data_IF_672189743830
#
_entry.id   IF_672189743830
#
_cell.length_a   1.000
_cell.length_b   1.000
_cell.length_c   1.000
_cell.angle_alpha   90.00
_cell.angle_beta   90.00
_cell.angle_gamma   90.00
#
_symmetry.space_group_name_H-M   'P 1'
#
loop_
_entity.id
_entity.type
_entity.pdbx_description
1 polymer ?
#
# COMPACT_ATOMS: atom_id res chain seq x y z
N UNK A 1 1.10 20.94 11.19
CA UNK A 1 -0.40 21.03 10.23
C UNK A 1 0.08 21.39 8.63
N UNK A 2 -0.16 20.92 7.54
CA UNK A 2 0.28 21.49 6.42
C UNK A 2 -0.73 22.19 6.32
N UNK A 3 -0.35 23.30 5.75
CA UNK A 3 -0.81 24.99 5.94
C UNK A 3 -1.22 24.91 4.13
N UNK A 4 -0.24 24.32 3.03
CA UNK A 4 -1.04 24.13 2.05
C UNK A 4 0.48 23.52 0.72
N UNK A 5 -0.07 23.35 -0.37
CA UNK A 5 0.62 22.56 -1.70
C UNK A 5 0.83 23.66 -2.71
N UNK A 6 1.83 23.62 -3.40
CA UNK A 6 2.04 24.68 -4.17
C UNK A 6 2.98 23.86 -5.32
N UNK A 7 2.65 24.49 -6.62
CA UNK A 7 3.12 23.62 -8.22
C UNK A 7 3.76 25.55 -8.48
N UNK A 8 5.42 25.36 -8.79
CA UNK A 8 5.89 26.39 -9.53
C UNK A 8 7.30 25.84 -10.23
N UNK A 9 7.54 26.90 -11.23
CA UNK A 9 8.63 26.35 -11.81
C UNK A 9 9.65 27.72 -11.89
N UNK A 10 10.98 27.72 -12.10
CA UNK A 10 11.56 29.16 -12.70
C UNK A 10 12.09 29.14 -14.11
N UNK A 11 11.26 30.50 -14.29
CA UNK A 11 11.68 31.23 -15.46
C UNK A 11 12.90 32.06 -15.69
N UNK A 12 13.61 31.94 -16.32
CA UNK A 12 15.03 32.82 -16.47
C UNK A 12 14.66 34.75 -16.50
N UNK A 13 13.58 34.75 -16.69
CA UNK A 13 13.23 36.57 -17.15
C UNK A 13 12.56 36.51 -15.83
N UNK A 14 11.51 36.31 -15.13
CA UNK A 14 10.63 37.08 -14.48
C UNK A 14 10.96 36.20 -12.70
N UNK A 15 11.72 34.87 -12.82
CA UNK A 15 12.16 34.16 -11.63
C UNK A 15 11.06 33.88 -11.04
N UNK A 16 10.08 33.16 -10.53
CA UNK A 16 9.58 31.96 -9.97
C UNK A 16 8.23 32.44 -10.17
N UNK A 17 7.43 31.10 -11.24
CA UNK A 17 6.31 31.48 -11.60
C UNK A 17 5.55 29.68 -11.21
N UNK A 18 4.34 30.65 -10.44
CA UNK A 18 3.59 29.87 -9.54
C UNK A 18 2.53 29.43 -10.52
N UNK A 19 2.32 27.76 -10.70
CA UNK A 19 1.48 27.20 -11.96
C UNK A 19 -0.13 26.82 -11.31
N UNK A 20 0.60 26.96 -9.65
CA UNK A 20 -1.05 26.47 -8.95
C UNK A 20 -1.11 26.36 -7.14
N UNK A 21 -1.86 26.89 -6.50
CA UNK A 21 -1.77 26.84 -5.27
C UNK A 21 -2.74 26.32 -4.69
N UNK A 22 -2.93 25.40 -3.40
CA UNK A 22 -4.62 25.19 -2.90
C UNK A 22 -3.68 25.21 -1.40
N UNK A 23 -4.40 26.03 -0.40
CA UNK A 23 -5.75 26.67 -0.72
C UNK A 23 -5.70 27.65 -1.54
N UNK A 24 -6.53 28.45 -2.46
CA UNK A 24 -5.98 29.71 -3.33
C UNK A 24 -5.93 31.06 -2.53
N UNK A 25 -5.76 30.88 -1.29
CA UNK A 25 -6.03 31.94 -0.54
C UNK A 25 -4.60 31.93 -0.15
N UNK A 26 -3.55 30.82 -0.31
CA UNK A 26 -2.39 30.77 0.59
C UNK A 26 -1.19 31.62 0.61
N UNK A 27 -1.00 32.70 0.98
CA UNK A 27 0.34 33.87 0.31
C UNK A 27 1.22 33.08 1.21
N UNK A 28 1.90 33.45 -0.13
CA UNK A 28 3.83 32.88 0.32
C UNK A 28 5.17 33.81 -0.32
N UNK A 29 5.64 34.18 0.63
CA UNK A 29 6.68 35.05 -0.02
C UNK A 29 7.33 34.34 -0.88
N UNK A 30 7.98 35.46 -1.64
CA UNK A 30 8.91 35.23 -3.03
C UNK A 30 10.03 34.63 -2.56
N UNK A 31 10.71 34.52 -1.21
CA UNK A 31 11.98 34.34 -0.83
C UNK A 31 11.91 32.93 -0.28
N UNK A 32 10.86 32.45 0.18
CA UNK A 32 10.55 30.92 0.36
C UNK A 32 10.62 29.96 -1.11
N UNK A 33 10.18 30.53 -1.79
CA UNK A 33 10.26 29.66 -3.47
C UNK A 33 11.67 29.79 -3.71
N UNK A 34 12.40 31.11 -3.81
CA UNK A 34 13.27 31.28 -3.84
C UNK A 34 14.59 30.00 -3.23
N UNK A 35 14.30 30.23 -2.13
CA UNK A 35 15.06 29.19 -1.56
C UNK A 35 15.31 27.53 -1.46
N UNK A 36 13.68 27.02 -1.58
CA UNK A 36 13.19 26.00 -2.40
C UNK A 36 13.40 25.98 -3.30
N UNK A 37 14.06 26.34 -4.57
CA UNK A 37 14.81 26.77 -5.88
C UNK A 37 16.29 26.12 -5.67
N UNK A 38 16.73 27.21 -5.14
CA UNK A 38 18.13 26.99 -4.52
C UNK A 38 18.87 25.91 -3.96
N UNK A 39 17.89 25.26 -2.70
CA UNK A 39 18.19 24.01 -2.40
C UNK A 39 18.00 22.80 -3.29
N UNK A 40 17.08 22.68 -4.57
CA UNK A 40 17.01 21.59 -5.43
C UNK A 40 18.20 21.75 -6.36
N UNK A 41 18.80 23.30 -6.89
CA UNK A 41 19.40 23.46 -7.97
C UNK A 41 21.31 22.77 -7.24
N UNK A 42 21.03 23.28 -5.65
CA UNK A 42 22.18 22.58 -4.90
C UNK A 42 22.45 21.14 -5.48
N UNK A 43 21.52 20.31 -5.51
CA UNK A 43 21.48 19.39 -5.30
C UNK A 43 21.76 18.35 -6.63
N UNK A 44 21.53 19.56 -7.45
CA UNK A 44 21.36 18.99 -9.38
C UNK A 44 20.59 17.91 -9.62
N UNK A 45 19.76 17.30 -8.95
CA UNK A 45 19.16 15.97 -9.59
C UNK A 45 17.50 15.73 -8.95
N UNK A 46 16.61 15.40 -9.85
CA UNK A 46 15.15 15.26 -9.34
C UNK A 46 15.45 14.39 -8.21
N UNK A 47 14.39 14.56 -7.10
CA UNK A 47 14.14 14.63 -5.97
C UNK A 47 13.33 14.99 -4.51
N UNK A 48 13.54 14.32 -3.95
CA UNK A 48 13.06 14.79 -2.75
C UNK A 48 13.97 15.76 -2.26
N UNK A 49 13.41 16.67 -1.43
CA UNK A 49 14.20 17.12 0.02
C UNK A 49 12.90 17.69 1.16
N UNK A 50 13.91 18.05 2.48
CA UNK A 50 13.54 18.25 3.58
C UNK A 50 14.17 19.54 3.91
N UNK A 51 13.75 21.05 4.18
CA UNK A 51 14.18 22.29 4.97
C UNK A 51 13.18 22.72 5.22
N UNK A 52 14.04 23.97 6.11
CA UNK A 52 13.28 25.00 6.81
C UNK A 52 13.67 25.89 6.44
N UNK A 53 12.44 26.76 6.29
CA UNK A 53 12.74 28.94 5.87
C UNK A 53 11.91 29.10 6.70
N UNK A 54 12.91 30.42 7.46
CA UNK A 54 11.90 31.27 8.50
C UNK A 54 11.27 30.07 9.78
N UNK A 55 9.86 30.23 9.83
CA UNK A 55 8.99 29.17 10.36
C UNK A 55 8.53 27.92 9.96
N UNK A 56 8.84 28.06 8.72
CA UNK A 56 8.20 26.75 7.94
C UNK A 56 8.82 25.84 7.70
N UNK A 57 8.51 24.65 7.53
CA UNK A 57 9.20 23.39 7.65
C UNK A 57 8.37 23.17 6.45
N UNK A 58 9.38 23.17 5.55
CA UNK A 58 8.87 22.53 3.97
C UNK A 58 9.21 21.18 3.49
N UNK A 59 8.67 20.16 2.34
CA UNK A 59 8.58 19.33 1.78
C UNK A 59 8.70 19.56 0.45
N UNK A 60 9.90 19.02 -0.34
CA UNK A 60 9.10 19.70 -1.65
C UNK A 60 10.09 18.32 -2.58
N UNK A 61 9.84 18.51 -4.01
CA UNK A 61 9.98 17.14 -4.92
C UNK A 61 10.27 18.08 -6.04
N UNK A 62 11.61 17.96 -6.54
CA UNK A 62 11.69 18.19 -7.86
C UNK A 62 11.81 17.30 -9.17
N UNK A 63 11.14 17.92 -10.54
CA UNK A 63 10.80 16.70 -11.43
C UNK A 63 11.99 16.78 -12.30
N UNK A 64 13.04 17.32 -12.14
CA UNK A 64 13.98 17.40 -13.16
C UNK A 64 14.05 18.31 -14.27
N UNK A 65 15.65 18.31 -15.07
CA UNK A 65 15.37 19.33 -15.73
C UNK A 65 14.76 19.27 -17.28
N UNK A 66 14.03 17.78 -17.10
CA UNK A 66 12.97 17.62 -18.24
C UNK A 66 11.66 18.58 -18.17
N UNK A 67 10.78 18.51 -16.79
CA UNK A 67 10.07 19.39 -16.67
C UNK A 67 10.02 20.69 -16.03
N UNK A 68 10.77 20.35 -15.06
CA UNK A 68 11.41 22.08 -14.04
C UNK A 68 10.11 22.11 -13.38
N UNK A 69 9.49 21.21 -12.58
CA UNK A 69 8.49 22.05 -11.80
C UNK A 69 8.92 21.37 -10.22
N UNK A 70 8.98 22.32 -9.12
CA UNK A 70 8.73 22.19 -8.20
C UNK A 70 7.16 21.61 -7.50
N UNK A 71 6.92 20.72 -6.61
CA UNK A 71 5.65 20.46 -6.27
C UNK A 71 6.06 20.56 -4.28
N UNK A 72 5.85 21.98 -3.71
CA UNK A 72 6.22 21.76 -2.46
C UNK A 72 4.83 22.01 -1.55
N UNK A 73 4.91 20.85 -0.57
CA UNK A 73 4.26 21.26 1.04
C UNK A 73 4.86 22.50 1.79
N UNK A 74 3.61 23.52 2.20
CA UNK A 74 3.94 24.22 3.49
C UNK A 74 4.28 23.79 4.48
N UNK A 75 4.31 23.32 5.59
CA UNK A 75 4.23 22.98 6.89
C UNK A 75 4.61 24.21 7.80
N UNK A 76 3.85 23.68 8.81
CA UNK A 76 3.92 24.80 10.66
C UNK A 76 5.28 23.67 10.78
N UNK A 77 5.66 24.51 11.55
CA UNK A 77 7.08 23.92 12.83
C UNK A 77 7.03 22.68 13.43
N UNK A 78 5.47 22.07 13.78
CA UNK A 78 5.74 21.16 14.62
C UNK A 78 5.65 19.87 13.37
N UNK A 79 5.38 20.15 11.91
CA UNK A 79 5.43 18.42 11.26
C UNK A 79 7.16 18.19 10.63
N UNK A 80 7.38 17.04 10.86
CA UNK A 80 8.76 16.89 9.82
C UNK A 80 8.10 16.65 8.39
N UNK A 81 9.11 16.85 7.60
CA UNK A 81 8.83 17.24 6.19
C UNK A 81 8.78 15.60 5.98
N UNK A 82 10.21 15.12 6.46
CA UNK A 82 10.34 13.83 6.02
C UNK A 82 8.96 12.86 5.91
N UNK A 83 7.98 13.17 6.61
CA UNK A 83 7.02 11.97 6.80
C UNK A 83 5.94 11.94 5.80
N UNK A 84 6.33 13.14 4.76
CA UNK A 84 5.89 12.94 3.87
C UNK A 84 6.23 12.91 2.22
N UNK A 85 7.50 12.50 2.43
CA UNK A 85 8.36 11.95 1.44
C UNK A 85 7.76 10.88 0.15
N UNK A 86 7.30 10.30 0.91
CA UNK A 86 6.72 8.57 -0.20
C UNK A 86 5.04 9.31 -1.00
N UNK A 87 4.50 10.33 -0.23
CA UNK A 87 3.32 10.59 -0.69
C UNK A 87 3.01 12.06 -0.97
N UNK A 88 4.29 12.65 -1.20
CA UNK A 88 4.59 13.74 -2.22
C UNK A 88 5.56 13.35 -3.59
N UNK A 89 5.99 12.25 -3.14
CA UNK A 89 6.65 11.96 -4.39
C UNK A 89 5.47 10.67 -5.78
N UNK A 90 4.19 10.59 -5.09
CA UNK A 90 3.34 9.82 -5.62
C UNK A 90 2.64 11.07 -6.24
N UNK A 91 2.59 12.86 -5.44
CA UNK A 91 1.80 13.32 -5.82
C UNK A 91 1.98 14.00 -7.27
N UNK A 92 3.49 14.17 -7.00
CA UNK A 92 4.12 14.94 -8.38
C UNK A 92 3.91 13.45 -9.29
N UNK A 93 3.88 12.43 -9.64
CA UNK A 93 3.70 11.20 -10.33
C UNK A 93 2.41 11.39 -10.62
N UNK A 94 1.62 11.79 -9.76
CA UNK A 94 0.15 12.34 -10.57
C UNK A 94 -0.54 13.58 -11.02
N UNK A 95 0.39 14.28 -10.73
CA UNK A 95 0.47 15.75 -10.98
C UNK A 95 1.46 15.91 -13.34
N UNK A 96 2.04 15.08 -12.64
CA UNK A 96 3.05 15.31 -14.04
C UNK A 96 2.49 14.35 -14.63
N UNK A 97 1.85 13.13 -14.20
CA UNK A 97 0.69 12.65 -15.70
C UNK A 97 -0.21 12.90 -16.17
N UNK A 98 -1.20 13.97 -14.99
CA UNK A 98 -2.13 15.15 -15.67
C UNK A 98 -1.82 15.95 -15.83
N UNK A 99 -0.91 16.51 -16.24
CA UNK A 99 -0.29 17.78 -16.88
C UNK A 99 -1.03 18.77 -18.00
N UNK A 100 -1.35 17.75 -18.58
CA UNK A 100 -1.61 17.80 -19.90
C UNK A 100 -3.04 18.58 -19.84
N UNK A 101 -3.56 19.95 -20.02
CA UNK A 101 -5.07 19.99 -20.27
C UNK A 101 -5.43 20.58 -19.11
N UNK A 102 -4.44 20.92 -17.85
CA UNK A 102 -4.51 21.54 -16.62
C UNK A 102 -5.47 20.14 -15.70
N UNK A 103 -5.22 19.15 -16.35
CA UNK A 103 -6.34 18.04 -15.31
C UNK A 103 -6.36 17.96 -14.09
N UNK A 104 -5.15 18.21 -13.82
CA UNK A 104 -4.34 17.76 -12.36
C UNK A 104 -4.87 19.13 -11.72
N UNK A 105 -5.19 20.30 -11.89
CA UNK A 105 -6.01 21.44 -10.97
C UNK A 105 -7.06 21.10 -10.81
N UNK A 106 -8.18 20.58 -10.98
CA UNK A 106 -9.21 19.59 -10.44
C UNK A 106 -9.07 18.55 -9.28
N UNK A 107 -7.29 17.72 -9.21
CA UNK A 107 -7.23 17.03 -8.51
C UNK A 107 -6.98 17.37 -7.20
N UNK A 108 -6.15 18.74 -7.30
CA UNK A 108 -5.65 19.18 -6.02
C UNK A 108 -6.60 19.28 -4.50
N UNK A 109 -7.14 19.12 -4.48
CA UNK A 109 -8.10 19.29 -2.96
C UNK A 109 -8.01 18.09 -2.92
N UNK A 110 -8.56 16.99 -3.60
CA UNK A 110 -8.18 15.82 -2.85
C UNK A 110 -6.61 15.18 -2.76
N UNK A 111 -5.68 15.83 -3.31
CA UNK A 111 -4.74 15.61 -3.55
C UNK A 111 -3.93 16.39 -2.21
N UNK A 112 -4.62 17.35 -1.48
CA UNK A 112 -4.57 17.68 -0.44
C UNK A 112 -4.17 17.48 0.99
N UNK A 113 -5.67 16.86 0.94
CA UNK A 113 -6.88 16.03 1.84
C UNK A 113 -5.77 14.83 2.04
N UNK A 114 -5.42 14.17 1.27
CA UNK A 114 -4.76 12.82 0.94
C UNK A 114 -3.26 12.64 1.96
N UNK A 115 -2.75 13.90 1.45
CA UNK A 115 -1.27 14.40 2.07
C UNK A 115 -1.40 14.17 3.36
N UNK A 116 -2.06 15.31 3.82
CA UNK A 116 -2.51 15.98 5.06
C UNK A 116 -2.61 14.51 6.09
N UNK A 117 -3.29 13.64 5.52
CA UNK A 117 -3.59 12.57 6.68
C UNK A 117 -2.41 11.29 6.00
N UNK A 118 -1.63 11.42 5.19
CA UNK A 118 -0.39 10.14 5.27
C UNK A 118 0.14 10.00 6.27
N UNK A 119 0.61 11.08 6.96
CA UNK A 119 1.45 10.99 8.26
C UNK A 119 1.26 10.36 9.52
N UNK A 120 -0.27 10.26 9.78
CA UNK A 120 -0.88 9.52 10.31
C UNK A 120 -1.41 8.49 10.61
N UNK A 121 -1.14 7.66 9.01
CA UNK A 121 -1.27 6.16 8.44
C UNK A 121 -0.63 5.25 9.73
N UNK A 122 -1.20 4.33 10.00
CA UNK A 122 -0.58 3.06 10.58
C UNK A 122 -0.16 2.22 9.81
N UNK A 123 0.52 1.20 10.36
CA UNK A 123 1.53 0.37 9.49
C UNK A 123 0.48 -0.62 8.36
N UNK A 124 -0.61 -0.90 8.92
CA UNK A 124 -1.57 -1.50 8.02
C UNK A 124 -2.34 -0.75 6.58
N UNK A 125 -2.16 0.58 7.19
CA UNK A 125 -2.65 2.04 6.30
C UNK A 125 -1.75 1.93 5.30
N UNK A 126 -0.09 2.11 5.30
CA UNK A 126 0.99 2.05 4.87
C UNK A 126 0.92 0.63 3.88
N UNK A 127 1.06 -0.08 4.28
CA UNK A 127 0.76 -1.10 3.45
C UNK A 127 -0.58 -0.97 2.98
N UNK A 128 -1.44 -1.02 2.99
CA UNK A 128 -2.41 -1.16 2.31
C UNK A 128 -2.50 -0.13 1.00
N UNK A 129 -1.64 1.27 1.15
CA UNK A 129 -1.31 2.71 0.11
C UNK A 129 -0.59 1.74 -0.96
N UNK A 130 0.41 0.93 -0.41
CA UNK A 130 1.02 0.33 -1.64
C UNK A 130 0.15 -0.31 -3.16
N UNK A 131 -0.98 -0.81 -2.75
CA UNK A 131 -2.34 -1.19 -3.33
C UNK A 131 -3.23 -0.22 -3.82
N UNK A 132 -3.21 1.30 -2.95
CA UNK A 132 -4.14 1.59 -3.28
C UNK A 132 -3.56 2.96 -4.67
N UNK A 133 -2.45 2.46 -5.10
CA UNK A 133 -1.27 3.40 -6.13
C UNK A 133 -1.41 2.63 -7.13
N UNK A 134 -1.11 2.71 -8.16
CA UNK A 134 -1.44 2.13 -9.71
C UNK A 134 -0.47 1.49 -10.13
N UNK A 135 0.88 2.35 -10.02
CA UNK A 135 2.11 1.72 -10.29
C UNK A 135 3.03 0.72 -9.21
N UNK A 136 2.42 1.08 -8.29
CA UNK A 136 3.00 0.01 -7.03
C UNK A 136 2.64 -1.10 -7.25
N UNK A 137 1.16 -1.15 -7.30
CA UNK A 137 0.21 -2.30 -7.61
C UNK A 137 0.69 -2.96 -9.00
N UNK A 138 1.30 -2.58 -10.11
CA UNK A 138 1.95 -2.93 -11.15
C UNK A 138 3.28 -3.56 -11.06
N UNK A 139 3.94 -2.67 -10.01
CA UNK A 139 5.52 -3.45 -9.43
C UNK A 139 5.09 -4.78 -8.61
N UNK A 140 4.10 -4.83 -7.78
CA UNK A 140 4.11 -6.07 -6.66
C UNK A 140 3.58 -7.00 -7.71
N UNK A 141 2.47 -7.18 -8.45
CA UNK A 141 1.91 -7.70 -8.94
C UNK A 141 3.19 -8.65 -10.19
N UNK A 142 3.68 -7.77 -10.77
CA UNK A 142 5.06 -8.33 -11.51
C UNK A 142 5.99 -8.94 -10.99
N UNK A 143 6.28 -8.82 -9.67
CA UNK A 143 7.31 -8.89 -8.44
C UNK A 143 6.62 -10.30 -7.96
N UNK A 144 5.56 -10.72 -7.77
CA UNK A 144 4.46 -11.53 -7.06
C UNK A 144 4.81 -12.57 -8.27
N UNK A 145 4.65 -12.48 -9.86
CA UNK A 145 4.47 -13.11 -10.57
C UNK A 145 5.88 -13.93 -10.93
N UNK A 146 6.94 -13.43 -11.21
CA UNK A 146 8.32 -13.12 -11.40
C UNK A 146 9.72 -13.36 -10.87
N UNK A 147 9.39 -12.45 -9.48
CA UNK A 147 9.99 -13.48 -8.16
C UNK A 147 11.08 -11.70 -8.07
N UNK A 148 11.79 -11.19 -9.42
CA UNK A 148 12.78 -10.07 -9.61
C UNK A 148 12.57 -9.40 -11.60
N UNK A 149 13.04 -8.51 -11.37
CA UNK A 149 13.27 -8.13 -12.66
C UNK A 149 14.17 -6.67 -12.87
N UNK A 150 14.60 -6.06 -13.97
CA UNK A 150 15.52 -5.10 -14.07
C UNK A 150 14.29 -4.10 -13.85
N UNK A 151 15.31 -2.86 -13.52
CA UNK A 151 14.89 -1.43 -13.44
C UNK A 151 14.62 -1.09 -14.63
N UNK A 152 15.06 -1.47 -15.74
CA UNK A 152 14.86 -0.95 -17.00
C UNK A 152 13.95 -1.38 -17.56
N UNK A 153 13.76 -3.10 -17.49
CA UNK A 153 12.42 -3.44 -18.03
C UNK A 153 11.38 -3.33 -17.38
N UNK A 154 11.27 -3.10 -16.20
CA UNK A 154 10.01 -3.25 -15.52
C UNK A 154 9.77 -1.15 -15.52
N UNK A 155 11.11 -0.31 -15.68
CA UNK A 155 9.93 1.15 -15.93
C UNK A 155 9.58 0.97 -17.83
N UNK A 156 10.45 0.74 -18.52
CA UNK A 156 9.65 0.33 -19.81
C UNK A 156 8.61 -0.15 -19.64
N UNK A 157 8.47 -1.86 -19.48
CA UNK A 157 7.01 -2.02 -19.25
C UNK A 157 5.89 -1.36 -18.39
N UNK A 158 6.00 -0.53 -17.20
CA UNK A 158 5.52 0.48 -17.21
C UNK A 158 4.53 1.73 -17.87
N UNK A 159 5.69 2.21 -18.19
CA UNK A 159 5.68 3.43 -19.23
C UNK A 159 4.68 3.02 -20.37
N UNK A 160 4.78 1.71 -21.08
CA UNK A 160 3.82 0.99 -21.73
C UNK A 160 2.39 0.71 -21.37
N UNK A 161 2.59 0.07 -20.39
CA UNK A 161 1.10 -0.29 -19.78
C UNK A 161 0.13 0.91 -19.27
N UNK A 162 0.75 1.59 -18.86
CA UNK A 162 0.03 3.16 -18.39
C UNK A 162 -0.11 4.16 -19.42
N UNK A 163 0.80 4.05 -20.82
CA UNK A 163 0.39 4.69 -21.83
C UNK A 163 0.73 6.20 -21.26
N UNK A 164 1.65 6.08 -20.32
CA UNK A 164 2.47 7.43 -19.70
C UNK A 164 4.02 7.81 -20.06
N UNK A 165 4.43 9.20 -20.40
CA UNK A 165 6.18 9.56 -20.66
C UNK A 165 6.84 9.74 -19.29
N UNK A 166 5.85 10.07 -17.96
CA UNK A 166 7.09 10.65 -17.19
C UNK A 166 6.70 9.33 -16.29
N UNK A 167 7.57 9.05 -15.51
CA UNK A 167 7.81 8.17 -14.53
C UNK A 167 8.70 8.05 -13.38
N UNK A 168 8.81 8.05 -12.06
CA UNK A 168 9.63 8.50 -10.97
C UNK A 168 9.74 7.13 -10.32
N UNK A 169 10.38 6.34 -11.31
CA UNK A 169 11.01 5.01 -11.38
C UNK A 169 11.88 4.85 -9.70
N UNK A 170 12.82 5.26 -9.80
CA UNK A 170 13.59 5.56 -8.85
C UNK A 170 13.21 5.82 -7.03
N UNK A 171 12.57 6.78 -6.99
CA UNK A 171 11.73 7.30 -5.21
C UNK A 171 10.80 5.98 -5.59
N UNK A 172 10.29 5.56 -6.20
CA UNK A 172 8.45 4.73 -6.39
C UNK A 172 9.35 3.22 -5.51
N UNK A 173 10.51 3.16 -6.26
CA UNK A 173 11.43 1.65 -5.62
C UNK A 173 11.72 2.18 -4.47
N UNK A 174 12.74 2.78 -3.95
CA UNK A 174 13.30 3.72 -2.90
C UNK A 174 11.86 3.04 -1.68
N UNK A 175 10.46 3.77 -2.44
CA UNK A 175 9.64 3.78 -1.11
C UNK A 175 9.61 2.41 -0.28
N UNK A 176 9.60 1.42 -1.76
CA UNK A 176 9.15 0.01 -1.61
C UNK A 176 10.28 -0.83 -0.59
N UNK A 177 11.85 -0.45 -0.94
CA UNK A 177 12.71 -0.64 -0.23
C UNK A 177 12.76 -0.18 1.59
N UNK A 178 12.48 0.62 1.83
CA UNK A 178 11.96 1.27 2.67
C UNK A 178 11.11 0.66 3.83
N UNK A 179 9.94 0.27 3.01
CA UNK A 179 8.82 -0.98 3.70
C UNK A 179 9.14 -2.04 3.46
N UNK A 180 10.24 -2.23 3.24
CA UNK A 180 11.52 -4.04 3.57
C UNK A 180 10.17 -5.01 2.54
N UNK A 181 9.82 -4.64 1.11
CA UNK A 181 9.19 -5.04 0.04
C UNK A 181 10.52 -6.23 -0.84
N UNK A 182 10.82 -5.25 -1.27
CA UNK A 182 12.02 -4.97 -2.36
C UNK A 182 13.72 -5.02 -1.92
N UNK A 183 14.34 -5.50 -2.50
CA UNK A 183 15.64 -5.16 -2.41
C UNK A 183 16.20 -5.12 -3.92
N UNK A 184 17.16 -4.17 -4.04
CA UNK A 184 17.85 -4.12 -5.38
C UNK A 184 19.20 -4.37 -4.84
N UNK A 185 19.85 -5.22 -5.80
CA UNK A 185 21.24 -5.19 -6.42
C UNK A 185 21.81 -5.35 -7.48
N UNK A 186 23.12 -5.19 -7.33
CA UNK A 186 24.09 -4.86 -8.89
C UNK A 186 24.42 -6.91 -9.28
N UNK A 187 23.69 -7.37 -10.07
CA UNK A 187 24.47 -8.67 -10.27
C UNK A 187 25.45 -8.39 -11.18
N UNK A 188 26.54 -9.19 -11.01
CA UNK A 188 27.47 -9.64 -12.39
C UNK A 188 26.67 -9.83 -13.71
N UNK A 189 26.95 -9.58 -15.02
CA UNK A 189 26.93 -9.98 -16.12
C UNK A 189 25.02 -8.84 -16.16
N UNK A 190 24.27 -8.73 -15.52
CA UNK A 190 23.50 -7.87 -16.05
C UNK A 190 23.42 -6.03 -15.99
N UNK A 191 22.68 -6.01 -17.21
CA UNK A 191 23.07 -4.33 -17.67
C UNK A 191 22.50 -3.49 -17.02
N UNK A 192 21.67 -3.53 -15.89
CA UNK A 192 20.89 -2.94 -14.87
C UNK A 192 20.64 -3.23 -14.05
N UNK A 193 20.99 -2.32 -12.60
CA UNK A 193 20.06 -2.83 -11.01
C UNK A 193 18.98 -3.66 -10.87
N UNK A 194 19.17 -4.63 -10.22
CA UNK A 194 18.08 -5.69 -10.17
C UNK A 194 17.09 -5.64 -9.36
N UNK A 195 15.60 -6.25 -9.13
CA UNK A 195 14.76 -5.66 -8.03
C UNK A 195 14.71 -7.16 -7.43
N UNK A 196 14.37 -7.71 -6.64
CA UNK A 196 14.15 -8.30 -6.08
C UNK A 196 12.67 -8.74 -4.76
N UNK A 197 11.59 -9.82 -4.91
CA UNK A 197 10.88 -9.51 -3.86
C UNK A 197 11.03 -10.55 -3.03
N UNK A 198 11.10 -9.46 -1.80
CA UNK A 198 11.66 -10.11 -0.49
C UNK A 198 10.44 -10.56 0.41
N UNK A 199 9.29 -9.53 0.40
CA UNK A 199 7.96 -9.99 1.55
C UNK A 199 6.92 -9.17 0.09
N UNK A 200 5.85 -10.05 0.94
CA UNK A 200 4.23 -9.63 -0.51
C UNK A 200 3.68 -9.16 0.80
N UNK A 201 2.53 -8.63 0.57
CA UNK A 201 2.04 -8.04 0.97
C UNK A 201 0.66 -8.77 1.37
N UNK A 202 0.01 -9.87 1.89
CA UNK A 202 -1.13 -10.42 2.14
C UNK A 202 -2.52 -9.27 3.18
N UNK A 203 -3.12 -9.01 2.01
CA UNK A 203 -4.60 -7.81 2.28
C UNK A 203 -5.69 -8.84 1.37
N UNK A 204 -6.11 -9.07 2.78
CA UNK A 204 -7.49 -10.31 2.21
C UNK A 204 -8.59 -9.73 3.81
N UNK A 205 -9.78 -10.37 3.59
CA UNK A 205 -11.07 -10.48 4.71
C UNK A 205 -10.39 -11.78 5.54
N UNK A 206 -10.98 -11.30 6.64
CA UNK A 206 -10.96 -12.69 8.00
C UNK A 206 -12.29 -12.29 8.63
N UNK A 207 -12.27 -13.61 9.32
CA UNK A 207 -13.72 -13.22 10.65
C UNK A 207 -13.23 -12.73 11.71
N UNK A 208 -13.99 -11.67 12.07
CA UNK A 208 -13.53 -10.42 12.70
C UNK A 208 -14.00 -10.92 14.50
N UNK A 209 -12.43 -11.69 15.06
CA UNK A 209 -12.13 -12.35 16.29
C UNK A 209 -12.69 -11.72 17.43
N UNK A 210 -12.91 -10.20 17.43
CA UNK A 210 -13.12 -9.53 18.71
C UNK A 210 -14.76 -9.90 18.73
N UNK A 211 -15.30 -9.69 17.75
CA UNK A 211 -16.51 -9.90 18.16
C UNK A 211 -17.03 -11.24 18.61
N UNK A 212 -16.34 -12.34 17.77
CA UNK A 212 -16.81 -13.89 18.08
C UNK A 212 -16.33 -14.29 19.42
N UNK A 213 -15.21 -13.23 20.07
CA UNK A 213 -14.72 -13.73 20.94
C UNK A 213 -15.89 -12.91 22.03
N UNK A 214 -16.91 -11.58 22.25
CA UNK A 214 -17.87 -11.58 23.20
C UNK A 214 -18.84 -12.24 22.88
N UNK A 215 -19.39 -12.72 21.65
CA UNK A 215 -20.26 -14.06 21.38
C UNK A 215 -19.88 -15.07 22.57
N UNK A 216 -18.80 -15.68 21.88
CA UNK A 216 -18.08 -16.57 23.00
C UNK A 216 -18.36 -16.64 24.33
N UNK A 217 -18.21 -15.30 24.56
CA UNK A 217 -18.60 -14.62 26.13
C UNK A 217 -19.70 -13.91 27.08
N UNK A 218 -20.59 -14.93 25.92
CA UNK A 218 -22.26 -13.57 26.28
C UNK A 218 -22.25 -12.36 26.48
N UNK A 219 -21.07 -12.19 25.96
CA UNK A 219 -21.87 -10.18 25.96
C UNK A 219 -22.47 -9.76 25.04
N UNK A 220 -22.93 -10.29 24.34
CA UNK A 220 -24.07 -10.38 23.13
C UNK A 220 -25.06 -11.37 22.93
N UNK A 221 -26.17 -10.61 22.98
CA UNK A 221 -27.58 -11.41 22.90
C UNK A 221 -27.79 -12.63 22.18
N UNK A 222 -27.98 -14.17 22.81
CA UNK A 222 -27.59 -15.20 21.72
C UNK A 222 -29.03 -15.16 20.74
N UNK A 223 -29.98 -15.12 20.63
CA UNK A 223 -30.67 -14.74 19.32
C UNK A 223 -30.06 -13.92 18.33
N UNK A 224 -29.85 -12.94 18.47
CA UNK A 224 -28.86 -11.92 17.36
C UNK A 224 -27.43 -12.43 16.97
N UNK A 225 -26.63 -13.04 18.20
CA UNK A 225 -25.33 -13.99 17.68
C UNK A 225 -25.82 -15.15 16.81
N UNK A 226 -26.75 -15.89 17.04
CA UNK A 226 -26.63 -17.01 16.32
C UNK A 226 -27.21 -16.89 15.04
N UNK A 227 -27.92 -15.77 14.32
CA UNK A 227 -27.69 -15.24 13.53
C UNK A 227 -26.80 -14.61 11.90
N UNK A 228 -26.06 -13.71 13.61
CA UNK A 228 -25.08 -12.86 13.29
C UNK A 228 -23.75 -14.20 12.67
N UNK A 229 -23.84 -15.20 13.25
CA UNK A 229 -22.60 -16.63 13.20
C UNK A 229 -23.06 -17.05 11.97
N UNK A 230 -24.15 -17.15 11.67
CA UNK A 230 -24.91 -17.63 10.22
C UNK A 230 -24.18 -16.68 9.01
N UNK A 231 -24.60 -15.53 8.93
CA UNK A 231 -24.33 -14.98 8.15
C UNK A 231 -22.52 -14.34 7.69
N UNK A 232 -21.88 -14.79 9.00
CA UNK A 232 -20.57 -14.68 8.68
C UNK A 232 -19.94 -15.80 7.96
N UNK A 233 -20.51 -16.79 8.39
CA UNK A 233 -20.26 -18.06 7.90
C UNK A 233 -20.22 -18.63 6.46
N UNK A 234 -21.50 -18.14 6.14
CA UNK A 234 -22.29 -17.74 4.46
C UNK A 234 -21.19 -17.33 3.62
N UNK A 235 -20.40 -15.85 3.93
CA UNK A 235 -20.17 -15.05 3.46
C UNK A 235 -18.42 -15.90 2.61
N UNK A 236 -18.06 -16.29 3.98
CA UNK A 236 -16.92 -16.90 4.18
C UNK A 236 -16.75 -18.60 3.41
N UNK A 237 -18.12 -19.04 3.40
CA UNK A 237 -17.91 -20.36 2.68
C UNK A 237 -17.41 -19.92 0.99
N UNK A 238 -17.64 -18.74 0.44
CA UNK A 238 -17.50 -18.85 -0.78
C UNK A 238 -16.29 -17.56 -0.89
N UNK A 239 -16.09 -16.73 -0.06
CA UNK A 239 -14.76 -16.20 -0.22
C UNK A 239 -13.65 -16.87 -0.82
N UNK A 240 -13.24 -15.85 -1.81
CA UNK A 240 -11.80 -16.12 -2.55
C UNK A 240 -10.97 -14.56 -2.49
N UNK A 241 -10.04 -13.99 -2.11
CA UNK A 241 -9.39 -12.82 -2.40
C UNK A 241 -9.42 -12.94 -3.84
N UNK A 242 -9.53 -11.91 -4.39
CA UNK A 242 -9.02 -11.23 -5.86
C UNK A 242 -8.81 -10.20 -5.78
N UNK A 243 -8.06 -9.65 -7.16
CA UNK A 243 -7.31 -8.62 -7.48
C UNK A 243 -8.57 -7.10 -6.96
N UNK A 244 -9.86 -7.55 -7.54
CA UNK A 244 -10.85 -6.40 -7.21
C UNK A 244 -11.22 -6.31 -5.87
N UNK A 245 -11.39 -7.29 -4.66
CA UNK A 245 -11.26 -6.78 -3.62
C UNK A 245 -10.18 -6.27 -3.14
N UNK A 246 -9.24 -6.57 -3.45
CA UNK A 246 -7.59 -5.64 -2.95
C UNK A 246 -7.69 -4.52 -2.87
N UNK A 247 -8.30 -3.79 -4.26
CA UNK A 247 -8.59 -2.15 -4.16
C UNK A 247 -10.15 -2.44 -3.59
N UNK A 248 -10.78 -2.67 -3.19
CA UNK A 248 -12.13 -2.18 -2.34
C UNK A 248 -11.43 -2.19 -0.73
N UNK A 249 -11.01 -3.51 -0.56
CA UNK A 249 -10.04 -3.29 0.64
C UNK A 249 -8.91 -2.10 0.89
N UNK A 250 -8.20 -1.91 -0.18
CA UNK A 250 -7.10 -0.75 -0.20
C UNK A 250 -7.94 0.66 -0.07
N UNK A 251 -8.65 0.65 -0.62
CA UNK A 251 -9.88 2.13 -0.48
C UNK A 251 -10.04 2.24 0.40
N UNK A 252 -10.65 1.20 1.06
CA UNK A 252 -11.34 1.62 2.64
C UNK A 252 -9.98 2.11 3.33
N UNK A 253 -9.21 0.83 3.59
CA UNK A 253 -8.15 1.25 4.43
C UNK A 253 -7.26 2.99 4.52
N UNK A 254 -6.98 3.11 3.21
CA UNK A 254 -6.61 4.37 3.10
C UNK A 254 -7.88 5.77 3.18
N UNK A 255 -8.77 5.31 3.10
CA UNK A 255 -9.66 6.34 3.58
C UNK A 255 -10.13 6.54 5.11
N UNK A 256 -9.48 7.85 5.51
CA UNK A 256 -9.38 8.03 6.91
C UNK A 256 -10.49 7.75 7.88
N UNK A 257 -12.27 8.78 7.14
CA UNK A 257 -13.10 8.18 7.87
C UNK A 257 -13.60 7.14 8.29
N UNK A 258 -13.72 6.25 6.94
CA UNK A 258 -13.95 4.72 6.83
C UNK A 258 -12.76 3.86 7.76
N UNK A 259 -11.59 4.27 7.86
CA UNK A 259 -10.42 3.23 8.98
C UNK A 259 -11.17 3.58 10.26
N UNK A 260 -11.42 5.11 10.62
CA UNK A 260 -12.03 5.52 12.14
C UNK A 260 -13.54 4.75 12.72
N UNK A 261 -14.30 4.35 11.35
CA UNK A 261 -15.58 3.84 11.93
C UNK A 261 -15.20 2.22 11.75
N UNK A 262 -14.61 1.90 10.53
CA UNK A 262 -13.80 0.80 10.66
C UNK A 262 -13.42 -0.05 12.36
N UNK A 263 -13.07 0.97 12.77
CA UNK A 263 -11.75 0.41 13.76
C UNK A 263 -12.78 0.59 15.07
N UNK A 264 -13.73 1.07 15.00
CA UNK A 264 -15.10 0.71 15.90
C UNK A 264 -15.50 0.15 15.81
N UNK A 265 -15.59 -0.72 14.30
CA UNK A 265 -16.67 -2.26 14.12
C UNK A 265 -16.13 -3.12 14.86
N UNK A 266 -14.56 -2.80 14.52
CA UNK A 266 -13.79 -3.83 15.27
C UNK A 266 -13.65 -4.26 16.25
N UNK A 267 -14.06 -3.26 17.75
CA UNK A 267 -14.40 -3.12 19.15
C UNK A 267 -15.33 -3.83 19.54
N UNK A 268 -16.74 -3.78 18.63
CA UNK A 268 -17.98 -3.64 19.70
C UNK A 268 -19.14 -3.74 18.32
N UNK A 269 -20.04 -4.72 18.04
CA UNK A 269 -21.26 -3.91 17.53
C UNK A 269 -21.68 -2.90 18.00
N UNK A 270 -22.47 -1.86 16.86
CA UNK A 270 -22.80 -0.29 17.01
C UNK A 270 -24.01 -0.22 17.03
N UNK A 271 -24.86 -0.10 17.46
CA UNK A 271 -26.23 0.63 17.64
C UNK A 271 -26.75 1.81 16.59
N UNK A 272 -27.93 2.63 16.08
CA UNK A 272 -27.58 3.55 15.84
C UNK A 272 -27.42 5.18 16.64
N UNK A 273 -27.32 4.97 17.87
CA UNK A 273 -26.81 5.86 19.01
C UNK A 273 -25.32 5.95 19.08
N UNK A 274 -25.11 4.84 18.65
CA UNK A 274 -23.13 4.53 18.73
C UNK A 274 -22.82 5.21 17.39
N UNK A 275 -23.40 5.42 16.45
CA UNK A 275 -22.96 5.96 14.83
C UNK A 275 -23.38 7.18 15.19
N UNK A 276 -24.37 8.09 15.63
CA UNK A 276 -24.15 8.99 15.83
C UNK A 276 -23.18 9.72 16.77
N UNK A 277 -22.59 9.05 17.73
CA UNK A 277 -21.71 9.37 18.52
C UNK A 277 -20.25 9.16 17.48
N UNK A 278 -20.32 9.34 16.28
CA UNK A 278 -19.27 9.31 15.28
C UNK A 278 -18.87 10.66 14.64
N UNK A 279 -20.56 10.96 14.41
CA UNK A 279 -20.24 12.45 13.85
C UNK A 279 -19.26 13.47 14.29
N UNK A 280 -18.57 13.68 15.47
CA UNK A 280 -17.90 14.41 15.43
C UNK A 280 -16.22 13.57 15.25
N UNK A 281 -16.22 12.75 14.91
CA UNK A 281 -14.97 11.96 14.66
C UNK A 281 -14.24 11.82 13.27
N UNK A 282 -15.29 12.40 12.51
CA UNK A 282 -15.51 11.86 10.72
C UNK A 282 -15.41 13.11 10.03
N UNK A 283 -15.13 13.24 8.53
CA UNK A 283 -15.73 14.30 8.22
C UNK A 283 -16.79 14.04 7.39
N UNK A 284 -17.07 13.18 6.87
CA UNK A 284 -18.35 12.74 6.09
C UNK A 284 -18.91 11.33 6.83
N UNK A 285 -19.69 11.10 7.87
CA UNK A 285 -19.98 9.75 8.49
C UNK A 285 -21.00 8.93 7.21
N UNK A 286 -21.98 9.55 6.93
CA UNK A 286 -22.53 9.10 5.79
C UNK A 286 -22.18 8.56 4.47
N UNK A 287 -21.32 8.89 3.77
CA UNK A 287 -20.29 9.16 2.39
C UNK A 287 -19.57 7.26 3.46
N UNK A 288 -18.62 7.32 4.29
CA UNK A 288 -17.70 6.62 4.90
C UNK A 288 -18.56 4.95 5.00
N UNK A 289 -19.77 5.44 5.93
CA UNK A 289 -20.52 4.30 6.05
C UNK A 289 -21.21 3.37 4.98
N UNK A 290 -21.70 4.57 4.11
CA UNK A 290 -22.13 3.89 2.66
C UNK A 290 -21.16 2.91 2.06
N UNK A 291 -19.93 3.53 1.98
CA UNK A 291 -18.30 2.95 1.45
C UNK A 291 -18.78 1.80 2.20
N UNK A 292 -18.47 1.14 3.66
CA UNK A 292 -18.28 0.41 4.53
C UNK A 292 -19.41 -0.50 4.31
N UNK A 293 -21.01 -0.19 3.98
CA UNK A 293 -21.72 -1.11 3.69
C UNK A 293 -21.55 -1.92 2.25
N UNK A 294 -21.81 -1.12 1.00
CA UNK A 294 -21.09 -1.55 -0.45
C UNK A 294 -19.90 -2.29 -0.50
N UNK A 295 -19.46 -2.14 0.32
CA UNK A 295 -17.94 -3.31 0.37
C UNK A 295 -18.53 -4.85 0.96
N UNK A 296 -19.86 -4.48 1.56
CA UNK A 296 -19.90 -5.64 2.55
C UNK A 296 -19.38 -6.29 3.57
N UNK A 297 -18.69 -5.60 4.25
CA UNK A 297 -18.11 -5.27 5.70
C UNK A 297 -18.86 -5.43 6.98
N UNK A 298 -20.44 -4.77 6.39
CA UNK A 298 -20.56 -4.84 7.76
C UNK A 298 -22.62 -5.04 7.60
N UNK A 299 -23.64 -5.60 8.26
CA UNK A 299 -24.83 -6.14 8.66
C UNK A 299 -25.60 -5.49 9.75
N UNK A 300 -26.74 -5.76 8.75
CA UNK A 300 -27.39 -5.04 10.42
C UNK A 300 -28.51 -5.97 11.08
N UNK A 301 -28.53 -6.30 11.98
CA UNK A 301 -29.74 -7.36 12.70
C UNK A 301 -30.24 -6.58 13.20
N UNK A 302 -31.71 -6.85 13.96
CA UNK A 302 -32.55 -6.37 14.87
C UNK A 302 -33.28 -7.36 15.78
N UNK A 303 -32.40 -6.61 17.50
CA UNK A 303 -33.02 -7.18 18.47
C UNK A 303 -34.83 -7.68 18.36
N UNK A 304 -35.39 -8.34 19.14
CA UNK A 304 -36.37 -8.68 19.87
C UNK A 304 -37.52 -6.84 20.30
N UNK A 305 -37.11 -5.83 20.28
CA UNK A 305 -37.07 -5.10 20.73
C UNK A 305 -37.14 -4.20 19.53
N UNK A 306 -36.72 -4.58 17.99
CA UNK A 306 -36.46 -3.48 17.35
C UNK A 306 -35.74 -2.73 16.89
N UNK A 307 -34.75 -2.76 17.71
CA UNK A 307 -33.64 -2.08 18.03
C UNK A 307 -32.33 -2.34 16.99
N UNK A 308 -31.74 -1.76 15.75
CA UNK A 308 -30.60 -2.15 15.35
C UNK A 308 -29.47 -1.87 15.95
N UNK A 309 -28.37 -2.99 15.33
CA UNK A 309 -26.92 -3.55 15.87
C UNK A 309 -26.70 -3.50 14.41
N UNK A 310 -24.99 -2.93 14.23
CA UNK A 310 -24.55 -3.32 12.96
C UNK A 310 -22.96 -3.80 13.38
N UNK A 311 -22.99 -5.14 12.77
CA UNK A 311 -22.10 -5.54 13.05
C UNK A 311 -21.09 -5.71 11.94
N UNK A 312 -19.49 -5.52 12.29
CA UNK A 312 -18.51 -5.80 11.46
C UNK A 312 -18.96 -7.62 11.03
N UNK A 313 -19.13 -8.09 9.72
CA UNK A 313 -19.45 -9.00 9.28
C UNK A 313 -18.45 -9.80 9.30
N UNK A 314 -17.06 -9.61 8.28
CA UNK A 314 -15.44 -9.62 7.94
C UNK A 314 -14.50 -8.57 8.65
N UNK A 315 -13.76 -8.56 8.99
CA UNK A 315 -12.46 -8.03 9.41
C UNK A 315 -11.41 -7.53 8.14
N UNK A 316 -10.57 -6.83 7.80
CA UNK A 316 -9.50 -6.11 7.00
C UNK A 316 -8.25 -6.96 8.04
N UNK A 317 -7.33 -7.89 7.52
CA UNK A 317 -6.16 -8.28 7.62
C UNK A 317 -5.13 -7.96 6.40
N UNK A 318 -4.42 -6.88 6.82
CA UNK A 318 -3.42 -6.54 6.12
C UNK A 318 -1.59 -6.67 6.75
N UNK A 319 -0.72 -7.56 6.65
CA UNK A 319 0.67 -7.78 6.80
C UNK A 319 1.41 -8.24 5.70
N UNK A 320 2.26 -7.84 6.20
CA UNK A 320 3.62 -8.32 5.32
C UNK A 320 4.06 -9.82 5.45
N UNK A 321 4.20 -10.63 4.18
CA UNK A 321 4.38 -11.97 4.36
C UNK A 321 5.61 -12.32 3.86
N UNK A 322 6.59 -13.69 4.38
CA UNK A 322 7.48 -14.02 3.57
C UNK A 322 6.86 -14.79 2.26
N UNK A 323 7.12 -14.69 1.45
CA UNK A 323 6.55 -15.13 -0.13
C UNK A 323 7.01 -16.57 -0.28
N UNK A 324 6.76 -17.33 0.56
CA UNK A 324 7.49 -18.66 0.29
C UNK A 324 7.03 -19.80 -1.14
N UNK A 325 6.53 -19.19 -2.24
CA UNK A 325 6.07 -19.50 -3.42
C UNK A 325 6.93 -19.20 -3.91
N UNK A 326 7.62 -17.97 -3.86
CA UNK A 326 9.04 -18.02 -4.30
C UNK A 326 9.74 -18.90 -4.99
N UNK A 327 10.38 -19.15 -3.57
CA UNK A 327 11.37 -21.01 -4.24
C UNK A 327 11.01 -21.42 -5.47
N UNK A 328 9.56 -22.02 -5.32
CA UNK A 328 9.08 -22.77 -6.62
C UNK A 328 8.84 -21.84 -7.82
N UNK A 329 8.71 -20.73 -7.72
CA UNK A 329 8.98 -19.89 -9.05
C UNK A 329 10.49 -20.04 -9.55
N UNK A 330 11.15 -20.00 -8.66
CA UNK A 330 12.62 -19.92 -8.73
C UNK A 330 13.34 -21.02 -9.18
N UNK A 331 12.47 -22.33 -8.95
CA UNK A 331 13.29 -23.43 -9.01
C UNK A 331 12.35 -24.05 -10.86
N UNK A 332 11.06 -23.80 -11.24
CA UNK A 332 10.55 -23.47 -12.33
C UNK A 332 11.69 -22.92 -13.24
N UNK A 333 11.93 -21.37 -12.95
CA UNK A 333 12.83 -20.57 -13.85
C UNK A 333 13.58 -21.58 -13.95
N UNK A 334 14.46 -22.01 -13.34
CA UNK A 334 15.90 -22.55 -13.55
C UNK A 334 15.55 -24.05 -14.37
N UNK A 335 14.65 -24.63 -13.94
CA UNK A 335 14.41 -26.12 -14.65
C UNK A 335 14.06 -25.14 -16.57
N UNK A 336 13.63 -24.38 -16.89
CA UNK A 336 13.44 -23.56 -17.65
C UNK A 336 14.12 -22.98 -18.34
N UNK A 337 15.58 -22.71 -18.10
CA UNK A 337 16.38 -21.28 -18.28
C UNK A 337 16.10 -20.51 -18.32
N UNK A 338 14.98 -19.63 -17.75
CA UNK A 338 14.19 -18.76 -18.30
C UNK A 338 15.23 -17.29 -17.81
N UNK A 339 15.43 -17.69 -16.64
CA UNK A 339 16.72 -16.80 -15.65
C UNK A 339 17.91 -17.10 -15.41
N UNK A 340 18.58 -16.41 -15.38
CA UNK A 340 20.27 -17.12 -15.39
C UNK A 340 20.54 -17.15 -13.99
N UNK A 341 21.29 -18.04 -13.61
CA UNK A 341 21.26 -18.75 -12.53
C UNK A 341 22.05 -18.13 -11.28
N UNK A 342 23.07 -16.44 -11.68
CA UNK A 342 23.60 -15.93 -10.28
C UNK A 342 21.98 -14.88 -10.50
N UNK A 343 21.62 -14.36 -10.64
CA UNK A 343 20.23 -13.86 -10.83
C UNK A 343 19.11 -14.89 -9.18
N UNK A 344 19.20 -16.11 -10.08
CA UNK A 344 18.20 -16.90 -8.68
C UNK A 344 18.53 -17.25 -8.21
N UNK A 345 20.68 -17.02 -7.57
CA UNK A 345 21.06 -17.35 -6.34
C UNK A 345 21.03 -16.32 -5.63
N UNK A 346 20.80 -14.70 -6.22
CA UNK A 346 21.08 -13.49 -5.53
C UNK A 346 19.92 -13.39 -4.61
N UNK A 347 18.77 -14.15 -5.76
CA UNK A 347 16.99 -13.78 -4.82
C UNK A 347 16.92 -14.86 -3.65
N UNK A 348 17.64 -16.00 -3.85
CA UNK A 348 17.51 -17.07 -2.50
C UNK A 348 18.68 -16.31 -1.57
N UNK A 349 19.60 -15.94 -1.82
CA UNK A 349 19.84 -15.55 -0.81
C UNK A 349 19.60 -14.21 -0.03
N UNK A 350 19.05 -13.30 -1.15
CA UNK A 350 17.62 -12.21 -0.42
C UNK A 350 16.89 -12.94 0.92
N UNK A 351 16.20 -13.59 0.16
CA UNK A 351 15.42 -14.78 0.73
C UNK A 351 15.47 -15.58 2.01
N UNK A 352 16.45 -15.88 2.13
CA UNK A 352 17.23 -16.90 3.52
C UNK A 352 18.03 -15.67 4.19
N UNK A 353 18.08 -14.03 3.76
CA UNK A 353 18.44 -13.30 5.24
C UNK A 353 17.32 -12.56 5.56
N UNK A 354 16.03 -12.79 5.04
CA UNK A 354 15.24 -12.45 6.08
C UNK A 354 14.90 -13.08 7.55
N UNK A 355 14.94 -12.20 8.21
CA UNK A 355 14.86 -12.41 9.61
C UNK A 355 13.54 -12.87 10.09
N UNK A 356 13.77 -14.41 10.74
CA UNK A 356 11.95 -14.77 11.44
C UNK A 356 11.68 -15.96 10.51
N UNK A 357 12.35 -16.45 9.15
CA UNK A 357 12.22 -17.64 9.14
C UNK A 357 12.20 -19.03 9.82
N UNK A 358 11.29 -20.09 9.29
CA UNK A 358 11.38 -21.25 9.80
C UNK A 358 12.59 -22.13 9.38
N UNK A 359 13.18 -22.99 10.36
CA UNK A 359 13.84 -23.83 9.90
C UNK A 359 13.58 -24.85 8.53
N UNK A 360 12.64 -25.49 8.08
CA UNK A 360 12.14 -26.11 7.01
C UNK A 360 12.06 -24.94 5.54
N UNK A 361 11.77 -23.63 5.64
CA UNK A 361 11.77 -22.96 4.91
C UNK A 361 13.82 -22.54 4.55
N UNK A 362 14.22 -23.00 5.26
CA UNK A 362 15.30 -22.19 5.04
C UNK A 362 16.40 -23.93 4.67
N UNK A 363 15.96 -24.46 5.10
CA UNK A 363 16.31 -26.12 4.53
C UNK A 363 15.80 -25.94 2.84
N UNK A 364 14.44 -25.66 2.97
CA UNK A 364 13.81 -25.62 1.20
C UNK A 364 15.13 -24.55 0.27
N UNK A 365 15.41 -23.49 0.64
CA UNK A 365 15.83 -22.26 0.43
C UNK A 365 17.79 -22.97 0.33
N UNK A 366 18.34 -23.67 0.78
CA UNK A 366 19.94 -24.47 1.05
C UNK A 366 19.84 -25.53 0.38
N UNK A 367 18.74 -26.24 0.41
CA UNK A 367 18.77 -27.18 -1.08
C UNK A 367 18.78 -26.86 -2.25
N UNK A 368 17.62 -25.76 -2.77
CA UNK A 368 17.48 -24.91 -3.92
C UNK A 368 19.03 -24.48 -4.42
N UNK A 369 19.69 -23.82 -3.63
CA UNK A 369 21.03 -23.09 -3.81
C UNK A 369 21.80 -24.13 -4.11
N UNK A 370 21.58 -25.27 -3.51
CA UNK A 370 22.86 -26.44 -3.74
C UNK A 370 22.42 -27.16 -5.14
N UNK A 371 21.57 -26.98 -5.48
CA UNK A 371 21.20 -27.49 -6.66
C UNK A 371 21.52 -26.64 -8.20
N UNK A 372 21.04 -25.59 -7.98
CA UNK A 372 21.57 -24.51 -9.20
C UNK A 372 23.11 -24.26 -9.01
N UNK A 373 24.02 -24.13 -7.99
CA UNK A 373 25.52 -24.50 -7.89
C UNK A 373 25.74 -25.50 -8.64
N UNK A 374 25.44 -26.68 -8.20
CA UNK A 374 25.85 -27.85 -8.75
C UNK A 374 25.11 -28.23 -10.39
N UNK A 375 24.36 -27.31 -11.07
CA UNK A 375 23.23 -27.22 -12.01
C UNK A 375 22.75 -28.97 -12.39
N UNK A 376 22.30 -29.77 -11.02
CA UNK A 376 21.79 -30.63 -10.64
C UNK A 376 20.46 -30.85 -10.42
N UNK A 377 19.56 -31.70 -11.03
CA UNK A 377 18.08 -31.14 -10.73
C UNK A 377 17.07 -30.94 -11.84
N UNK A 378 16.21 -31.75 -12.36
CA UNK A 378 15.08 -31.06 -12.57
C UNK A 378 13.63 -30.78 -11.56
N UNK A 379 13.42 -30.06 -11.15
CA UNK A 379 12.36 -29.62 -9.51
C UNK A 379 11.10 -30.18 -10.46
N UNK A 380 10.28 -31.53 -9.80
CA UNK A 380 8.98 -31.90 -9.79
C UNK A 380 8.48 -30.07 -9.07
N UNK A 381 7.95 -29.13 -10.03
CA UNK A 381 7.35 -28.15 -8.93
C UNK A 381 5.32 -28.49 -9.42
N UNK A 382 4.74 -28.95 -8.60
CA UNK A 382 3.27 -28.90 -8.16
C UNK A 382 3.33 -26.93 -8.21
N UNK A 383 2.47 -26.43 -9.33
CA UNK A 383 2.11 -25.11 -9.36
C UNK A 383 1.10 -24.94 -8.19
N UNK A 384 1.05 -24.49 -6.96
CA UNK A 384 0.57 -24.11 -6.15
C UNK A 384 -0.20 -22.05 -6.38
N UNK A 385 -1.34 -22.24 -6.32
CA UNK A 385 -1.53 -20.16 -5.94
C UNK A 385 -1.48 -20.30 -5.22
N UNK A 386 -0.40 -19.09 -5.09
CA UNK A 386 0.36 -18.80 -3.91
C UNK A 386 0.01 -18.35 -2.70
N UNK A 387 -0.73 -17.43 -2.72
CA UNK A 387 -1.36 -15.84 -1.78
C UNK A 387 -2.25 -17.05 -1.26
N UNK A 388 -3.29 -17.87 -1.83
CA UNK A 388 -4.35 -18.49 -1.38
C UNK A 388 -3.86 -19.51 -0.28
N UNK A 389 -2.65 -20.33 -0.81
CA UNK A 389 -2.71 -21.26 0.28
C UNK A 389 -2.28 -20.48 1.79
N UNK A 390 -1.06 -19.03 1.76
CA UNK A 390 -0.80 -18.70 2.74
C UNK A 390 -2.06 -18.02 3.77
N UNK A 391 -2.85 -17.84 2.36
CA UNK A 391 -4.25 -17.41 3.55
C UNK A 391 -5.02 -18.76 4.21
N UNK A 392 -4.77 -19.59 3.71
CA UNK A 392 -5.55 -20.52 4.17
C UNK A 392 -4.69 -21.39 5.38
N UNK A 393 -3.51 -21.41 5.10
CA UNK A 393 -2.24 -22.00 6.73
C UNK A 393 -2.38 -20.84 7.56
N UNK A 394 -2.61 -19.92 7.16
CA UNK A 394 -2.62 -18.80 8.41
C UNK A 394 -3.54 -18.46 8.87
N UNK A 395 -5.16 -18.21 8.47
CA UNK A 395 -6.59 -18.53 8.69
C UNK A 395 -7.34 -19.80 9.34
N UNK A 396 -5.94 -20.95 8.98
CA UNK A 396 -7.10 -22.28 9.13
C UNK A 396 -7.43 -22.19 10.55
N UNK A 397 -6.71 -21.81 11.55
CA UNK A 397 -6.73 -21.21 13.04
C UNK A 397 -7.75 -20.89 13.16
N UNK A 398 -8.01 -19.75 12.88
CA UNK A 398 -9.25 -18.79 13.34
C UNK A 398 -10.84 -19.58 12.44
N UNK A 399 -10.37 -20.05 11.44
CA UNK A 399 -11.57 -20.86 10.70
C UNK A 399 -12.08 -22.32 11.98
N UNK A 400 -10.95 -22.85 12.69
CA UNK A 400 -11.09 -23.95 13.37
C UNK A 400 -11.63 -23.56 14.85
N UNK A 401 -11.07 -22.10 15.14
CA UNK A 401 -11.77 -21.68 16.41
C UNK A 401 -13.46 -21.48 16.12
N UNK A 402 -13.71 -21.58 14.60
CA UNK A 402 -15.33 -21.38 14.30
C UNK A 402 -15.99 -22.28 14.18
N UNK A 403 -15.20 -23.88 14.53
CA UNK A 403 -15.26 -24.96 13.24
C UNK A 403 -15.90 -25.06 11.81
N UNK A 404 -15.14 -24.23 11.00
CA UNK A 404 -15.70 -24.02 10.41
C UNK A 404 -14.02 -24.53 9.08
N UNK A 405 -14.47 -25.28 7.76
CA UNK A 405 -13.30 -25.89 7.04
C UNK A 405 -12.99 -24.50 6.22
N UNK A 406 -11.91 -24.08 6.34
CA UNK A 406 -11.44 -22.85 5.35
C UNK A 406 -12.06 -23.47 3.65
N UNK A 407 -11.79 -22.09 3.14
CA UNK A 407 -12.49 -22.51 1.70
C UNK A 407 -11.48 -23.35 1.00
N UNK A 408 -11.90 -24.55 0.05
CA UNK A 408 -11.14 -25.19 -0.64
C UNK A 408 -10.69 -24.54 -2.32
#
# INVERSE_FOLDING_TARGET
MVLGLIIFKWNVRIGVEIEAKIPKKLEIEPIILKQIYSAHFLEDRPGFISLMVETLNVASYYTGHEFEYFISLLLDAEEDPDDYEDVLIDTAQLIMVNLQYDKHLLLLPNILDRISLYPTFKEEQKLAYVYSDEVRHLIMSRLVEEGNTTKNDLSGWLKEKLEIDYLIIDDIINSLVKLGLIKTAIVKIMPSELLFLIKDILLVRRPPLQILEQIKNKKINESIASEYLLSVKAFFQNYKPTLDDEKIISDIITDMDSYIILNRFRLSPLTRQGLENLKDKVKNLEKALNKIQSAGLIQVLKDKSGEEYYFLKNDIYIEKIFPEYLIDTIRVSFNNKSVANLVLLEHLKNLRNESQLESKIIEKIDETIKNIEEGTGEFIVQAMKTKERIFFEKFSNDWEEMNLKPPI
#
